data_IF_879291089674
#
_entry.id   IF_879291089674
#
_cell.length_a   1.000
_cell.length_b   1.000
_cell.length_c   1.000
_cell.angle_alpha   90.00
_cell.angle_beta   90.00
_cell.angle_gamma   90.00
#
_symmetry.space_group_name_H-M   'P 1'
#
loop_
_entity.id
_entity.type
_entity.pdbx_description
1 polymer ?
#
# COMPACT_ATOMS: atom_id res chain seq x y z
N UNK A 1 -17.86 -24.41 11.54
CA UNK A 1 -18.88 -23.80 10.72
C UNK A 1 -18.30 -23.80 9.47
N UNK A 2 -18.74 -24.55 8.66
CA UNK A 2 -17.67 -24.27 7.30
C UNK A 2 -18.32 -23.18 6.86
N UNK A 3 -17.65 -22.26 6.15
CA UNK A 3 -18.38 -20.80 6.09
C UNK A 3 -18.42 -21.07 4.41
N UNK A 4 -19.57 -21.94 3.96
CA UNK A 4 -20.04 -22.48 2.76
C UNK A 4 -21.36 -23.25 2.77
N UNK A 5 -21.99 -23.04 1.81
CA UNK A 5 -23.23 -23.48 1.22
C UNK A 5 -23.45 -24.84 1.77
N UNK A 6 -24.39 -25.06 1.83
CA UNK A 6 -24.81 -26.88 1.87
C UNK A 6 -25.15 -27.36 0.38
N UNK A 7 -25.33 -28.61 0.23
CA UNK A 7 -25.60 -29.54 -0.69
C UNK A 7 -27.01 -29.21 -0.95
N UNK A 8 -27.33 -28.39 -2.40
CA UNK A 8 -28.67 -28.11 -2.70
C UNK A 8 -28.65 -26.20 -2.38
N UNK A 9 -27.77 -25.84 -1.80
CA UNK A 9 -27.99 -24.40 -1.88
C UNK A 9 -28.44 -23.81 -0.44
N UNK A 10 -28.35 -22.53 0.14
CA UNK A 10 -28.12 -22.19 1.12
C UNK A 10 -28.60 -20.51 1.01
N UNK A 11 -29.57 -20.27 1.84
CA UNK A 11 -30.06 -18.83 2.17
C UNK A 11 -28.53 -18.30 3.07
N UNK A 12 -27.67 -16.72 2.59
CA UNK A 12 -27.20 -16.29 3.52
C UNK A 12 -27.57 -15.38 4.43
N UNK A 13 -26.75 -15.10 5.34
CA UNK A 13 -27.64 -13.89 6.21
C UNK A 13 -27.37 -12.67 5.34
N UNK A 14 -27.41 -12.49 4.39
CA UNK A 14 -27.41 -11.12 3.62
C UNK A 14 -29.02 -11.31 3.38
N UNK A 15 -29.93 -12.44 3.19
CA UNK A 15 -30.90 -12.97 2.18
C UNK A 15 -30.76 -13.22 1.08
N UNK A 16 -29.34 -13.71 0.52
CA UNK A 16 -29.68 -13.70 -1.09
C UNK A 16 -29.56 -15.28 -0.76
N UNK A 17 -29.73 -16.27 -1.96
CA UNK A 17 -29.39 -17.56 -2.09
C UNK A 17 -28.04 -18.00 -2.83
N UNK A 18 -27.24 -18.70 -2.30
CA UNK A 18 -26.26 -19.36 -2.55
C UNK A 18 -26.60 -20.90 -3.34
N UNK A 19 -25.35 -21.01 -4.20
CA UNK A 19 -24.83 -22.66 -4.45
C UNK A 19 -24.59 -23.53 -3.92
N UNK A 20 -24.81 -24.61 -3.68
CA UNK A 20 -24.44 -25.55 -2.90
C UNK A 20 -22.75 -25.80 -3.18
N UNK A 21 -21.86 -25.32 -1.85
CA UNK A 21 -20.48 -25.40 -1.86
C UNK A 21 -19.72 -23.94 -2.60
N UNK A 22 -20.84 -22.99 -2.79
CA UNK A 22 -20.30 -21.70 -2.37
C UNK A 22 -19.88 -20.75 -1.24
N UNK A 23 -19.10 -20.03 -1.25
CA UNK A 23 -18.49 -19.39 0.19
C UNK A 23 -19.67 -18.73 1.02
N UNK A 24 -20.27 -18.44 1.53
CA UNK A 24 -21.51 -17.81 2.49
C UNK A 24 -20.82 -16.55 3.02
N UNK A 25 -21.57 -14.95 3.15
CA UNK A 25 -21.13 -14.13 3.50
C UNK A 25 -21.21 -14.11 4.90
N UNK A 26 -19.72 -13.29 5.70
CA UNK A 26 -19.93 -13.32 6.57
C UNK A 26 -20.38 -11.35 7.19
N UNK A 27 -21.51 -11.10 6.90
CA UNK A 27 -22.46 -10.12 6.98
C UNK A 27 -22.99 -9.94 6.53
N UNK A 28 -24.45 -9.35 6.88
CA UNK A 28 -25.72 -8.80 5.83
C UNK A 28 -25.45 -7.35 4.84
N UNK A 29 -24.37 -7.00 5.14
CA UNK A 29 -23.94 -6.01 4.28
C UNK A 29 -23.39 -6.49 2.86
N UNK A 30 -22.68 -8.06 2.64
CA UNK A 30 -21.96 -8.40 2.00
C UNK A 30 -22.74 -8.57 0.32
N UNK A 31 -23.18 -7.84 -0.86
CA UNK A 31 -23.37 -8.22 -1.81
C UNK A 31 -23.12 -9.31 -2.41
N UNK A 32 -23.03 -10.63 -2.87
CA UNK A 32 -22.73 -11.42 -3.88
C UNK A 32 -22.25 -11.65 -5.02
N UNK A 33 -20.95 -11.47 -4.97
CA UNK A 33 -20.48 -11.40 -6.50
C UNK A 33 -19.19 -10.08 -6.33
N UNK A 34 -19.83 -8.98 -5.11
CA UNK A 34 -18.91 -7.50 -4.99
C UNK A 34 -17.52 -8.05 -4.21
N UNK A 35 -16.45 -7.99 -5.26
CA UNK A 35 -15.00 -7.62 -4.77
C UNK A 35 -15.78 -6.67 -3.55
N UNK A 36 -14.87 -7.19 -2.15
CA UNK A 36 -14.88 -6.68 -0.90
C UNK A 36 -12.94 -5.54 -0.98
N UNK A 37 -13.52 -4.37 -1.82
CA UNK A 37 -12.14 -3.34 -1.71
C UNK A 37 -12.13 -3.24 -0.08
N UNK A 38 -10.60 -3.72 0.03
CA UNK A 38 -10.67 -3.45 1.68
C UNK A 38 -10.71 -1.61 1.74
N UNK A 39 -10.90 -1.46 3.06
CA UNK A 39 -10.45 -0.12 3.42
C UNK A 39 -9.34 -0.01 3.63
N UNK A 40 -8.67 1.12 3.66
CA UNK A 40 -7.75 1.78 3.37
C UNK A 40 -7.65 1.91 4.91
N UNK A 41 -6.34 1.48 5.89
CA UNK A 41 -6.28 1.32 7.19
C UNK A 41 -5.25 2.47 7.27
N UNK A 42 -6.01 3.48 7.85
CA UNK A 42 -5.43 5.26 8.23
C UNK A 42 -4.28 4.95 9.66
N UNK A 43 -4.18 3.94 9.68
CA UNK A 43 -3.44 3.08 11.06
C UNK A 43 -2.20 4.02 10.60
N UNK A 44 -1.67 4.83 11.45
CA UNK A 44 -0.63 4.88 11.71
C UNK A 44 0.77 3.55 11.32
N UNK A 45 1.81 3.93 10.81
CA UNK A 45 2.97 2.64 10.41
C UNK A 45 3.70 2.86 10.71
N UNK A 46 4.28 2.15 11.35
CA UNK A 46 5.85 2.44 11.85
C UNK A 46 6.70 2.01 10.24
N UNK A 47 7.60 2.51 10.27
CA UNK A 47 8.93 2.98 9.05
C UNK A 47 10.03 3.09 9.32
N UNK A 48 10.65 2.71 8.52
CA UNK A 48 12.42 3.21 8.95
C UNK A 48 12.47 4.53 7.72
N UNK A 49 12.71 5.29 8.93
CA UNK A 49 12.79 7.10 8.41
C UNK A 49 14.45 7.30 8.07
N UNK A 50 15.62 6.43 9.05
CA UNK A 50 17.05 6.19 8.97
C UNK A 50 17.51 5.38 9.23
N UNK A 51 18.90 4.75 8.51
CA UNK A 51 19.33 3.60 8.64
C UNK A 51 19.30 3.27 10.06
N UNK A 52 18.72 1.55 10.35
CA UNK A 52 18.48 1.33 11.42
C UNK A 52 17.64 2.22 12.56
N UNK A 53 16.56 2.79 12.35
CA UNK A 53 15.75 3.69 12.97
C UNK A 53 14.53 3.61 12.42
N UNK A 54 13.66 2.93 13.43
CA UNK A 54 11.94 2.77 12.89
C UNK A 54 11.14 3.91 13.53
N UNK A 55 10.35 4.55 13.01
CA UNK A 55 9.58 5.43 13.57
C UNK A 55 7.86 5.56 12.93
N UNK A 56 6.68 5.80 14.08
CA UNK A 56 5.57 5.87 13.99
C UNK A 56 5.65 6.64 12.63
N UNK A 57 4.71 6.61 11.58
CA UNK A 57 3.99 7.72 10.31
C UNK A 57 3.16 8.55 11.01
N UNK A 58 3.19 9.79 10.89
CA UNK A 58 1.73 10.38 10.60
C UNK A 58 0.90 9.26 9.36
N UNK A 59 -0.23 10.07 9.79
CA UNK A 59 -1.48 9.27 8.42
C UNK A 59 -0.66 10.05 7.07
N UNK A 60 -1.02 9.21 6.41
CA UNK A 60 -0.87 9.97 5.12
C UNK A 60 0.86 10.08 4.57
N UNK A 61 1.66 10.34 5.74
CA UNK A 61 3.02 10.58 5.09
C UNK A 61 3.86 8.55 4.85
N UNK A 62 4.79 9.02 3.86
CA UNK A 62 5.76 7.55 3.65
C UNK A 62 6.95 8.51 4.55
N UNK A 63 8.25 7.69 4.30
CA UNK A 63 9.14 7.74 4.92
C UNK A 63 9.92 7.31 3.46
N UNK A 64 10.87 8.52 3.40
CA UNK A 64 11.12 8.50 2.02
C UNK A 64 12.91 7.53 2.22
N UNK A 65 13.47 7.35 3.06
CA UNK A 65 14.49 6.56 3.03
C UNK A 65 13.74 5.08 2.82
N UNK A 66 13.24 4.76 4.17
CA UNK A 66 12.14 3.43 3.75
C UNK A 66 11.49 3.11 2.16
N UNK A 67 11.38 4.01 1.51
CA UNK A 67 10.73 3.89 0.10
C UNK A 67 11.97 3.68 -0.82
N UNK A 68 13.07 4.43 -0.78
CA UNK A 68 14.09 3.90 -1.57
C UNK A 68 15.29 3.46 -0.81
N UNK A 69 15.38 3.22 0.33
CA UNK A 69 17.21 2.49 0.50
C UNK A 69 16.89 0.98 -0.42
N UNK A 70 16.25 0.59 -1.19
CA UNK A 70 17.03 -0.48 -2.27
C UNK A 70 17.45 -0.22 -3.55
N UNK A 71 17.67 1.05 -3.41
CA UNK A 71 18.12 1.60 -4.74
C UNK A 71 19.61 3.09 -4.38
N UNK A 72 19.57 3.17 -3.44
CA UNK A 72 20.17 4.09 -2.87
C UNK A 72 21.64 3.05 -1.87
N UNK A 73 22.88 4.43 -1.87
CA UNK A 73 23.57 4.00 -0.72
C UNK A 73 23.71 4.60 -0.26
N UNK A 74 24.21 5.10 1.17
CA UNK A 74 24.95 6.35 2.24
C UNK A 74 26.77 6.29 1.63
N UNK A 75 27.08 6.83 1.45
CA UNK A 75 28.96 7.25 0.70
C UNK A 75 28.99 8.47 2.02
N UNK A 76 29.43 8.16 2.82
CA UNK A 76 30.31 9.86 4.07
C UNK A 76 29.16 10.58 3.63
N UNK A 77 27.87 9.99 4.42
CA UNK A 77 27.02 10.47 4.99
C UNK A 77 25.70 10.89 4.30
N UNK A 78 26.26 10.78 2.80
CA UNK A 78 25.32 11.61 1.97
C UNK A 78 24.97 10.06 1.16
N UNK A 79 23.19 9.89 0.23
CA UNK A 79 22.54 9.32 -0.19
C UNK A 79 22.75 9.55 -1.39
N UNK A 80 23.21 8.27 -2.28
CA UNK A 80 23.93 8.41 -3.13
C UNK A 80 23.48 7.13 -4.16
N UNK A 81 22.23 7.08 -5.81
CA UNK A 81 21.60 6.09 -6.34
C UNK A 81 22.23 5.17 -7.08
N UNK A 82 22.33 3.90 -6.64
CA UNK A 82 23.43 3.01 -7.28
C UNK A 82 22.94 2.14 -8.13
N UNK A 83 21.43 1.77 -8.44
CA UNK A 83 21.14 1.28 -9.05
C UNK A 83 20.58 1.93 -10.23
N UNK A 84 20.72 0.76 -11.43
CA UNK A 84 20.17 1.50 -13.12
C UNK A 84 18.94 2.09 -13.11
N UNK A 85 18.97 2.78 -14.45
CA UNK A 85 17.69 3.33 -14.84
C UNK A 85 16.73 2.30 -15.46
N UNK A 86 17.16 1.14 -15.80
CA UNK A 86 16.16 -0.13 -16.10
C UNK A 86 16.15 -0.41 -14.76
N UNK A 87 16.44 -0.57 -13.27
CA UNK A 87 16.07 -1.43 -11.95
C UNK A 87 15.30 -0.25 -11.48
N UNK A 88 15.19 1.02 -12.01
CA UNK A 88 14.38 2.27 -11.27
C UNK A 88 13.27 2.21 -12.11
N UNK A 89 13.41 2.05 -13.36
CA UNK A 89 11.67 1.86 -14.12
C UNK A 89 10.75 0.85 -14.17
N UNK A 90 11.41 -0.93 -13.98
CA UNK A 90 10.47 -1.36 -13.22
C UNK A 90 10.13 -1.74 -12.32
N UNK A 91 9.99 -0.66 -11.21
CA UNK A 91 9.27 -0.26 -9.70
C UNK A 91 8.43 1.11 -10.56
N UNK A 92 8.35 1.82 -11.45
CA UNK A 92 8.03 2.61 -12.06
C UNK A 92 8.30 3.62 -11.65
N UNK A 93 9.73 3.95 -11.70
CA UNK A 93 10.75 5.71 -10.86
C UNK A 93 11.45 5.32 -12.40
N UNK A 94 11.34 7.52 -12.73
CA UNK A 94 12.25 7.79 -13.14
C UNK A 94 13.64 8.02 -12.67
N UNK A 95 14.77 8.03 -13.33
CA UNK A 95 15.93 8.35 -12.46
C UNK A 95 16.04 9.87 -12.27
N UNK A 96 15.55 11.33 -12.51
CA UNK A 96 15.03 12.58 -11.72
C UNK A 96 14.34 11.99 -10.74
N UNK A 97 13.02 11.52 -10.91
CA UNK A 97 12.38 11.09 -9.49
C UNK A 97 12.79 10.73 -8.38
N UNK A 98 13.81 9.75 -8.59
CA UNK A 98 14.92 9.04 -7.64
C UNK A 98 15.43 9.85 -6.94
N UNK A 99 16.08 10.97 -7.89
CA UNK A 99 17.22 12.22 -7.59
C UNK A 99 16.51 13.14 -6.45
N UNK A 100 15.17 13.46 -6.81
CA UNK A 100 14.63 14.36 -6.51
C UNK A 100 14.28 14.12 -4.65
N UNK A 101 13.91 12.28 -4.95
CA UNK A 101 13.89 11.73 -2.84
C UNK A 101 15.08 11.97 -2.53
N UNK A 102 16.03 11.74 -3.48
CA UNK A 102 17.31 11.66 -2.46
C UNK A 102 18.09 12.64 -2.13
N UNK A 103 18.02 14.10 -2.80
CA UNK A 103 18.12 15.47 -2.24
C UNK A 103 17.05 15.93 -1.28
N UNK A 104 15.97 15.75 -1.26
CA UNK A 104 14.86 15.57 -0.03
C UNK A 104 15.63 14.77 1.42
N UNK A 105 15.80 14.13 1.10
CA UNK A 105 16.53 13.31 1.63
C UNK A 105 18.19 13.79 2.77
N UNK A 106 18.72 14.26 1.92
CA UNK A 106 19.90 15.02 1.92
C UNK A 106 19.72 16.29 2.57
N UNK A 107 19.33 16.54 1.89
CA UNK A 107 18.49 18.03 3.11
C UNK A 107 18.08 17.92 4.18
N UNK A 108 18.07 17.07 4.75
CA UNK A 108 16.99 16.61 6.00
C UNK A 108 15.35 16.08 6.28
N UNK A 109 14.85 16.02 4.82
CA UNK A 109 13.12 15.84 5.37
C UNK A 109 13.62 14.67 5.21
N UNK A 110 12.66 13.91 6.07
CA UNK A 110 12.52 12.49 5.90
C UNK A 110 11.01 11.57 5.52
N UNK A 111 10.03 12.49 5.20
CA UNK A 111 8.95 12.24 4.58
C UNK A 111 8.39 12.86 3.44
N UNK A 112 7.80 12.27 3.17
CA UNK A 112 6.61 12.77 2.24
C UNK A 112 5.22 12.59 1.84
N UNK A 113 4.40 13.52 1.50
CA UNK A 113 3.19 13.46 1.41
C UNK A 113 3.04 11.56 0.67
N UNK A 114 2.17 11.16 0.87
CA UNK A 114 1.63 9.86 -0.14
C UNK A 114 0.98 10.39 -1.03
N UNK A 115 1.13 10.22 -2.39
CA UNK A 115 0.15 10.47 -3.62
C UNK A 115 -1.19 9.69 -3.20
N UNK A 116 -2.34 10.46 -2.58
CA UNK A 116 -3.50 9.50 -2.36
C UNK A 116 -4.18 9.15 -3.78
N UNK A 117 -3.59 7.41 -3.40
CA UNK A 117 -4.27 7.32 -4.62
C UNK A 117 -5.74 7.08 -5.29
N UNK A 118 -6.78 7.98 -4.47
CA UNK A 118 -8.08 8.23 -4.71
C UNK A 118 -8.44 9.65 -5.47
N UNK A 119 -7.68 10.31 -6.38
CA UNK A 119 -7.84 11.41 -7.23
C UNK A 119 -8.60 10.71 -8.40
N UNK A 120 -8.63 9.01 -8.72
CA UNK A 120 -9.05 8.62 -9.96
C UNK A 120 -10.57 8.57 -9.45
N UNK A 121 -10.95 8.76 -7.96
CA UNK A 121 -12.69 8.23 -8.08
C UNK A 121 -13.69 9.32 -7.75
N UNK A 122 -13.39 10.39 -7.79
CA UNK A 122 -14.08 11.60 -7.55
C UNK A 122 -14.03 12.12 -8.81
N UNK A 123 -15.23 11.46 -9.65
CA UNK A 123 -15.87 11.78 -10.73
C UNK A 123 -17.28 11.89 -10.74
N UNK A 124 -17.99 13.14 -10.12
CA UNK A 124 -18.81 13.50 -9.88
C UNK A 124 -19.76 13.05 -10.16
#
# INVERSE_FOLDING_TARGET
MNGKAIKGGQLGINGQQYKGGQFLPASKRTVKGQHRVSKSSNKPRSYLTEPGKVELLPPGKKAIFGTIRAFVQIENGTMVITASDHSLSAYGYTRDSMQALVDQYNNGERLIATPDHNEADNVY
#
